data_IF_191291422167
#
_entry.id   IF_191291422167
#
_cell.length_a   1.000
_cell.length_b   1.000
_cell.length_c   1.000
_cell.angle_alpha   90.00
_cell.angle_beta   90.00
_cell.angle_gamma   90.00
#
_symmetry.space_group_name_H-M   'P 1'
#
loop_
_entity.id
_entity.type
_entity.pdbx_description
1 polymer ?
#
# COMPACT_ATOMS: atom_id res chain seq x y z
N UNK A 1 7.01 -26.93 -17.64
CA UNK A 1 7.22 -26.99 -16.26
C UNK A 1 8.25 -25.39 -16.33
N UNK A 2 9.11 -24.96 -16.91
CA UNK A 2 9.59 -23.67 -16.96
C UNK A 2 9.32 -22.54 -17.47
N UNK A 3 7.98 -22.64 -18.75
CA UNK A 3 7.17 -21.69 -18.76
C UNK A 3 6.22 -21.56 -17.88
N UNK A 4 5.31 -22.30 -17.02
CA UNK A 4 4.34 -21.95 -16.03
C UNK A 4 5.33 -21.70 -15.05
N UNK A 5 6.13 -22.12 -14.21
CA UNK A 5 7.24 -21.42 -13.53
C UNK A 5 7.22 -19.46 -13.60
N UNK A 6 7.49 -19.49 -14.76
CA UNK A 6 8.09 -18.64 -15.48
C UNK A 6 6.75 -17.36 -15.10
N UNK A 7 5.84 -17.68 -15.61
CA UNK A 7 4.58 -17.14 -15.83
C UNK A 7 3.73 -17.28 -14.38
N UNK A 8 4.01 -17.85 -13.20
CA UNK A 8 3.85 -17.93 -11.75
C UNK A 8 4.71 -16.74 -11.30
N UNK A 9 5.97 -17.02 -11.69
CA UNK A 9 7.09 -15.72 -11.08
C UNK A 9 6.18 -14.29 -11.38
N UNK A 10 6.20 -14.31 -12.58
CA UNK A 10 5.69 -12.87 -13.41
C UNK A 10 4.33 -12.27 -12.85
N UNK A 11 3.29 -13.54 -12.87
CA UNK A 11 1.84 -12.38 -12.07
C UNK A 11 1.97 -12.21 -10.54
N UNK A 12 3.38 -12.93 -10.06
CA UNK A 12 3.94 -12.89 -8.34
C UNK A 12 4.19 -11.18 -7.86
N UNK A 13 5.57 -11.29 -9.03
CA UNK A 13 5.94 -10.04 -9.47
C UNK A 13 4.33 -8.65 -9.90
N UNK A 14 3.41 -8.70 -10.81
CA UNK A 14 2.97 -8.05 -11.04
C UNK A 14 1.56 -7.88 -9.75
N UNK A 15 1.45 -8.76 -9.13
CA UNK A 15 0.44 -8.93 -7.94
C UNK A 15 1.21 -7.95 -7.03
N UNK A 16 2.56 -8.00 -6.59
CA UNK A 16 3.13 -7.27 -5.50
C UNK A 16 2.70 -6.02 -5.70
N UNK A 17 3.32 -5.50 -6.87
CA UNK A 17 3.62 -4.46 -7.37
C UNK A 17 2.17 -3.45 -7.38
N UNK A 18 1.35 -4.24 -7.63
CA UNK A 18 -0.50 -3.60 -7.72
C UNK A 18 -0.75 -3.77 -6.41
N UNK A 19 -0.27 -4.17 -5.02
CA UNK A 19 -0.98 -4.32 -4.06
C UNK A 19 -0.03 -3.27 -3.50
N UNK A 20 0.76 -3.21 -3.46
CA UNK A 20 2.21 -1.87 -3.26
C UNK A 20 1.01 -0.71 -3.69
N UNK A 21 0.55 -0.73 -4.99
CA UNK A 21 0.53 0.87 -5.19
C UNK A 21 -1.19 1.18 -4.79
N UNK A 22 -1.75 -0.13 -4.74
CA UNK A 22 -2.97 0.01 -4.06
C UNK A 22 -2.97 0.42 -2.11
N UNK A 23 -1.90 0.12 -1.76
CA UNK A 23 -2.04 -0.12 0.05
C UNK A 23 -1.30 1.28 -0.16
N UNK A 24 -0.15 1.93 -0.76
CA UNK A 24 0.01 3.56 -0.92
C UNK A 24 -1.00 4.42 -1.17
N UNK A 25 -1.75 4.09 -2.10
CA UNK A 25 -3.16 5.20 -2.66
C UNK A 25 -4.28 4.86 -1.43
N UNK A 26 -4.73 3.64 -0.59
CA UNK A 26 -5.12 3.71 0.25
C UNK A 26 -4.20 4.50 1.60
N UNK A 27 -3.26 3.97 1.73
CA UNK A 27 -2.44 5.21 2.84
C UNK A 27 -2.63 6.44 2.65
N UNK A 28 -2.53 6.79 1.43
CA UNK A 28 -3.19 8.73 1.36
C UNK A 28 -4.00 8.99 1.04
N UNK A 29 -5.14 8.63 1.07
CA UNK A 29 -6.53 8.47 1.74
C UNK A 29 -7.00 8.84 2.85
N UNK A 30 -6.45 7.81 3.54
CA UNK A 30 -6.45 7.83 4.70
C UNK A 30 -6.04 9.36 5.72
N UNK A 31 -4.21 9.27 5.04
CA UNK A 31 -4.44 10.73 5.64
C UNK A 31 -5.24 11.91 5.35
N UNK A 32 -6.05 12.22 3.99
CA UNK A 32 -6.39 12.99 3.73
C UNK A 32 -7.85 13.21 4.35
N UNK A 33 -8.22 12.24 4.99
CA UNK A 33 -9.79 12.17 5.46
C UNK A 33 -9.18 12.37 7.31
N UNK A 34 -7.61 11.85 7.46
CA UNK A 34 -7.59 12.43 8.91
C UNK A 34 -7.08 13.91 8.77
N UNK A 35 -6.87 14.43 7.65
CA UNK A 35 -6.37 16.19 7.81
C UNK A 35 -7.76 16.97 7.91
N UNK A 36 -8.76 16.38 6.83
CA UNK A 36 -10.45 16.80 6.60
C UNK A 36 -10.80 16.91 7.89
N UNK A 37 -10.46 15.97 8.62
CA UNK A 37 -11.43 15.78 9.71
C UNK A 37 -10.83 16.37 11.00
N UNK A 38 -9.95 16.09 10.91
CA UNK A 38 -9.33 17.42 12.23
C UNK A 38 -9.59 19.23 11.77
N UNK A 39 -9.32 19.33 10.87
CA UNK A 39 -9.19 20.75 10.08
C UNK A 39 -11.09 21.11 10.21
N UNK A 40 -11.88 20.32 9.83
CA UNK A 40 -13.03 20.74 9.97
C UNK A 40 -13.66 20.42 11.73
N UNK A 41 -13.02 19.52 12.36
CA UNK A 41 -13.49 19.30 13.96
C UNK A 41 -12.85 20.30 14.81
N UNK A 42 -11.55 20.93 14.12
CA UNK A 42 -11.08 22.46 14.50
C UNK A 42 -11.75 23.45 14.70
N UNK A 43 -12.34 24.07 13.36
CA UNK A 43 -13.29 24.80 12.85
C UNK A 43 -14.28 25.01 13.68
N UNK A 44 -15.28 23.73 13.43
CA UNK A 44 -16.61 23.66 14.30
C UNK A 44 -16.17 24.08 15.99
N UNK A 45 -15.60 23.63 16.67
CA UNK A 45 -14.97 24.15 17.75
C UNK A 45 -14.78 24.89 18.59
N UNK A 46 -13.67 25.53 17.34
CA UNK A 46 -13.23 26.88 17.37
C UNK A 46 -14.30 28.17 17.37
N UNK A 47 -15.21 27.65 16.28
CA UNK A 47 -16.72 28.44 16.28
C UNK A 47 -17.66 28.63 17.31
N UNK A 48 -17.69 27.50 17.94
CA UNK A 48 -18.60 27.15 19.22
C UNK A 48 -17.98 28.20 20.17
N UNK A 49 -16.74 28.17 20.16
CA UNK A 49 -15.52 28.50 21.08
C UNK A 49 -16.31 30.39 21.13
N UNK A 50 -16.36 30.81 19.75
CA UNK A 50 -16.42 32.09 19.67
C UNK A 50 -17.64 33.00 19.30
N UNK A 51 -18.66 31.84 19.37
CA UNK A 51 -20.05 32.36 19.27
C UNK A 51 -20.67 33.73 19.63
N UNK A 52 -20.31 33.85 20.88
CA UNK A 52 -20.66 34.93 22.08
C UNK A 52 -19.46 36.38 21.76
N UNK A 53 -18.75 36.19 21.04
CA UNK A 53 -17.79 36.86 21.32
C UNK A 53 -18.02 37.94 20.05
N UNK A 54 -18.40 38.83 20.83
CA UNK A 54 -18.65 40.14 19.75
C UNK A 54 -17.31 40.55 18.64
N UNK A 55 -16.78 40.81 19.68
CA UNK A 55 -15.29 41.74 19.47
C UNK A 55 -14.29 40.62 17.93
N UNK A 56 -14.23 41.15 17.22
CA UNK A 56 -13.35 40.24 15.81
C UNK A 56 -11.94 40.01 16.45
N UNK A 57 -11.26 41.26 16.99
CA UNK A 57 -10.22 40.70 17.81
C UNK A 57 -9.83 40.04 19.11
N UNK A 58 -10.82 39.83 19.64
CA UNK A 58 -11.00 38.67 20.66
C UNK A 58 -11.19 37.83 20.13
N UNK A 59 -11.88 37.49 18.97
CA UNK A 59 -11.94 35.99 18.16
C UNK A 59 -10.87 35.72 18.25
N UNK A 60 -10.08 36.58 17.35
CA UNK A 60 -8.57 36.16 16.74
C UNK A 60 -7.94 35.79 17.89
N UNK A 61 -7.77 36.52 18.88
CA UNK A 61 -6.73 35.89 20.28
C UNK A 61 -7.11 34.84 20.82
N UNK A 62 -8.58 34.20 20.69
CA UNK A 62 -8.91 33.28 21.59
C UNK A 62 -8.77 32.08 20.61
N UNK A 63 -8.83 32.46 19.41
CA UNK A 63 -8.63 31.23 18.37
C UNK A 63 -6.93 30.93 18.21
N UNK A 64 -6.25 32.07 18.28
CA UNK A 64 -4.79 32.01 18.01
C UNK A 64 -3.92 31.04 19.24
N UNK A 65 -4.69 31.60 20.50
CA UNK A 65 -4.73 30.78 21.75
C UNK A 65 -4.82 29.41 22.20
N UNK A 66 -5.61 28.74 21.12
CA UNK A 66 -5.97 27.50 21.07
C UNK A 66 -5.55 26.82 20.53
N UNK A 67 -5.03 27.29 19.17
CA UNK A 67 -3.93 26.47 18.00
C UNK A 67 -2.36 26.78 18.15
N UNK A 68 -2.00 27.66 19.17
CA UNK A 68 -0.95 27.77 19.03
C UNK A 68 0.24 26.47 20.14
N UNK A 69 -0.05 25.58 20.89
CA UNK A 69 0.51 24.66 21.08
C UNK A 69 0.39 23.33 20.49
N UNK A 70 -0.84 23.29 19.55
CA UNK A 70 -1.53 22.30 18.68
C UNK A 70 -0.04 21.47 18.13
N UNK A 71 0.20 20.93 17.81
CA UNK A 71 1.57 19.78 17.38
C UNK A 71 0.58 18.26 16.60
N UNK A 72 1.00 17.73 16.18
CA UNK A 72 0.50 16.84 15.55
C UNK A 72 1.24 15.22 14.38
N UNK A 73 1.49 14.70 14.31
CA UNK A 73 2.66 14.06 13.71
C UNK A 73 3.85 13.66 14.30
N UNK A 74 4.54 12.82 13.86
CA UNK A 74 5.63 12.41 15.10
C UNK A 74 6.90 13.20 15.14
N UNK A 75 6.79 14.18 13.99
CA UNK A 75 7.84 14.92 13.82
C UNK A 75 7.49 16.44 14.44
N UNK A 76 6.37 16.80 14.72
CA UNK A 76 5.65 17.38 14.87
C UNK A 76 5.71 18.78 14.45
N UNK A 77 5.59 18.28 12.82
CA UNK A 77 5.47 19.47 11.54
C UNK A 77 3.74 19.58 11.79
N UNK A 78 3.13 18.95 12.25
CA UNK A 78 1.73 19.17 12.22
C UNK A 78 1.36 20.66 12.54
N UNK A 79 0.48 21.32 12.22
CA UNK A 79 0.32 22.38 12.87
C UNK A 79 -1.29 23.28 12.08
N UNK A 80 -2.03 24.08 13.34
CA UNK A 80 -3.39 24.77 12.07
C UNK A 80 -2.43 26.10 12.29
N UNK A 81 -3.32 26.87 10.77
CA UNK A 81 -2.94 28.16 10.67
C UNK A 81 -4.28 28.92 10.61
N UNK A 82 -4.40 30.07 10.65
CA UNK A 82 -5.50 30.75 10.61
C UNK A 82 -5.88 32.35 9.45
N UNK A 83 -6.22 32.61 8.30
CA UNK A 83 -6.39 33.76 8.01
C UNK A 83 -7.97 34.14 7.99
N UNK A 84 -7.86 35.70 7.64
CA UNK A 84 -9.04 36.37 7.33
C UNK A 84 -9.25 36.71 5.74
N UNK A 85 -9.88 35.89 4.86
CA UNK A 85 -9.62 36.29 3.67
C UNK A 85 -7.90 35.70 3.00
N UNK A 86 -7.33 36.96 2.77
CA UNK A 86 -5.62 36.59 2.41
C UNK A 86 -4.49 37.10 3.49
N UNK A 87 -4.98 37.58 4.50
CA UNK A 87 -4.69 38.00 5.92
C UNK A 87 -4.27 37.30 7.01
N UNK A 88 -3.07 36.91 7.26
CA UNK A 88 -2.58 36.05 7.85
C UNK A 88 -3.02 36.53 9.58
N UNK A 89 -4.14 35.49 10.46
CA UNK A 89 -4.52 35.93 11.58
C UNK A 89 -4.11 35.66 12.89
N UNK A 90 -3.32 34.04 12.64
CA UNK A 90 -2.43 32.86 13.64
C UNK A 90 -2.02 32.05 12.56
N UNK A 91 -0.56 32.32 13.05
CA UNK A 91 -0.02 31.55 12.77
C UNK A 91 1.59 30.91 13.69
N UNK A 92 1.68 29.99 14.39
CA UNK A 92 1.92 29.21 15.21
C UNK A 92 4.00 29.42 14.32
N UNK A 93 4.05 28.76 14.00
CA UNK A 93 5.43 28.48 13.03
C UNK A 93 5.77 30.36 12.80
N UNK A 94 5.35 30.71 11.58
CA UNK A 94 5.47 31.84 11.30
C UNK A 94 5.06 33.22 11.51
N UNK A 95 5.23 33.40 12.81
CA UNK A 95 4.40 34.76 13.32
C UNK A 95 4.91 35.86 12.81
N UNK A 96 6.26 35.94 12.16
CA UNK A 96 6.73 36.91 11.78
C UNK A 96 5.94 37.64 10.36
N UNK A 97 4.43 36.69 9.78
CA UNK A 97 3.43 37.17 9.13
C UNK A 97 2.44 37.10 9.36
N UNK A 98 2.55 37.19 10.69
CA UNK A 98 0.84 37.89 11.51
C UNK A 98 0.72 39.35 10.95
N UNK A 99 -0.70 39.39 10.41
CA UNK A 99 -1.14 40.80 9.90
C UNK A 99 -0.48 41.15 8.52
N UNK A 100 0.42 40.58 8.02
CA UNK A 100 0.38 39.97 6.19
C UNK A 100 -0.49 39.85 5.25
N UNK A 101 -1.14 40.61 4.27
CA UNK A 101 -1.36 40.05 3.25
C UNK A 101 -0.82 39.36 1.99
N UNK A 102 -0.99 38.18 2.41
CA UNK A 102 -0.45 37.04 1.40
C UNK A 102 -1.02 36.82 -0.09
N UNK A 103 -1.85 37.76 -0.37
CA UNK A 103 -2.88 37.74 -2.01
C UNK A 103 -1.88 37.27 -3.10
N UNK A 104 -0.81 37.79 -2.91
CA UNK A 104 0.29 37.78 -3.99
C UNK A 104 1.22 36.65 -3.78
N UNK A 105 1.37 36.25 -2.50
CA UNK A 105 2.59 35.06 -2.09
C UNK A 105 2.19 33.55 -3.10
N UNK A 106 3.38 32.90 -3.56
CA UNK A 106 3.05 32.06 -4.30
C UNK A 106 4.38 31.30 -3.87
N UNK A 107 4.14 29.68 -4.19
CA UNK A 107 5.62 29.40 -3.59
C UNK A 107 6.36 28.59 -4.92
N UNK A 108 7.73 28.42 -4.96
CA UNK A 108 8.49 28.37 -6.18
C UNK A 108 7.97 27.22 -7.06
N UNK A 109 7.13 27.10 -7.01
CA UNK A 109 6.36 26.66 -8.22
C UNK A 109 5.09 27.07 -8.67
N UNK A 110 4.85 28.60 -8.29
CA UNK A 110 3.89 29.15 -8.80
C UNK A 110 2.60 29.33 -8.19
N UNK A 111 2.34 28.42 -7.24
CA UNK A 111 1.10 28.07 -6.65
C UNK A 111 0.75 28.92 -5.67
N UNK A 112 -0.22 29.60 -5.80
CA UNK A 112 -1.11 30.68 -5.00
C UNK A 112 -1.71 29.87 -3.76
N UNK A 113 -1.05 29.60 -3.38
CA UNK A 113 -1.32 28.95 -2.07
C UNK A 113 -2.30 29.22 -1.04
N UNK A 114 -2.48 30.68 -0.42
CA UNK A 114 -3.27 31.28 0.49
C UNK A 114 -4.62 31.87 -0.30
N UNK A 115 -4.47 31.91 -1.98
CA UNK A 115 -6.00 32.35 -2.39
C UNK A 115 -6.36 31.04 -2.68
N UNK A 116 -5.70 29.84 -2.96
CA UNK A 116 -6.63 28.44 -3.35
C UNK A 116 -7.10 27.92 -1.86
N UNK A 117 -6.30 28.04 -1.15
CA UNK A 117 -6.55 27.60 0.42
C UNK A 117 -8.58 28.41 0.56
N UNK A 118 -7.92 29.88 0.62
CA UNK A 118 -9.25 30.71 0.86
C UNK A 118 -10.41 30.14 -0.13
N UNK A 119 -10.07 30.29 -1.58
CA UNK A 119 -10.94 29.65 -2.19
C UNK A 119 -11.85 28.19 -1.86
N UNK A 120 -11.01 27.06 -1.56
CA UNK A 120 -11.60 26.15 -0.77
C UNK A 120 -12.53 25.67 0.09
N UNK A 121 -11.87 26.67 0.95
CA UNK A 121 -12.77 26.97 2.36
C UNK A 121 -13.42 27.29 1.92
N UNK A 122 -14.46 28.69 0.75
CA UNK A 122 -15.53 29.46 0.34
C UNK A 122 -16.35 27.66 -0.26
N UNK A 123 -15.77 27.39 -0.61
CA UNK A 123 -16.60 25.72 -1.39
C UNK A 123 -17.03 24.57 -0.47
N UNK A 124 -16.78 24.96 1.02
CA UNK A 124 -17.16 23.86 1.92
C UNK A 124 -16.02 23.22 2.06
N UNK A 125 -14.91 23.47 2.02
CA UNK A 125 -13.49 22.68 1.93
C UNK A 125 -12.90 22.08 1.24
N UNK A 126 -11.52 22.07 0.89
CA UNK A 126 -10.41 21.15 -0.17
C UNK A 126 -9.32 21.40 -0.07
N UNK A 127 -8.06 20.42 -0.34
CA UNK A 127 -7.00 20.07 -0.23
C UNK A 127 -6.54 21.17 -1.53
N UNK A 128 -5.40 21.76 -1.28
CA UNK A 128 -4.28 22.51 -1.74
C UNK A 128 -2.95 22.25 -1.66
N UNK A 129 -1.90 21.51 -2.45
CA UNK A 129 -0.61 20.93 -2.34
C UNK A 129 0.03 22.16 -2.98
N UNK A 130 1.38 22.74 -2.08
CA UNK A 130 2.07 23.83 -2.21
C UNK A 130 3.58 23.79 -1.64
N UNK A 131 4.70 24.53 -1.27
CA UNK A 131 5.64 24.05 -0.98
C UNK A 131 5.71 24.98 0.34
N UNK A 132 6.12 25.00 1.24
CA UNK A 132 5.86 25.86 2.49
C UNK A 132 7.11 25.48 3.66
N UNK A 133 7.76 26.30 4.96
CA UNK A 133 8.28 26.28 5.99
C UNK A 133 7.19 24.80 6.43
N UNK A 134 8.37 24.35 6.60
CA UNK A 134 8.55 22.76 7.50
C UNK A 134 9.21 23.15 8.69
N UNK A 135 8.70 23.00 10.32
CA UNK A 135 9.68 23.46 11.74
C UNK A 135 9.93 21.38 11.92
N UNK A 136 11.12 21.65 11.61
CA UNK A 136 12.34 20.70 12.05
C UNK A 136 11.75 20.05 13.59
N UNK A 137 12.51 19.13 14.24
CA UNK A 137 12.41 18.89 15.42
C UNK A 137 13.47 19.58 16.83
N UNK A 138 14.51 20.14 15.32
CA UNK A 138 16.19 20.67 15.80
C UNK A 138 15.71 22.50 16.01
N UNK A 139 14.71 22.68 15.75
CA UNK A 139 13.99 24.29 15.84
C UNK A 139 14.86 25.17 14.44
N UNK A 140 14.99 24.08 13.35
CA UNK A 140 15.03 24.83 11.98
C UNK A 140 14.00 24.37 11.43
N UNK A 141 13.93 24.96 10.02
CA UNK A 141 12.93 25.67 8.87
C UNK A 141 13.50 24.78 7.98
N UNK A 142 12.69 24.19 7.00
CA UNK A 142 13.08 23.71 5.88
C UNK A 142 12.06 23.84 4.86
N UNK A 143 12.06 23.84 3.42
CA UNK A 143 10.76 23.80 2.23
C UNK A 143 10.88 22.38 2.26
N UNK A 144 9.21 21.97 2.26
CA UNK A 144 9.11 21.19 1.77
C UNK A 144 7.28 20.78 1.23
N UNK A 145 7.11 19.86 0.61
CA UNK A 145 6.19 19.97 -0.10
C UNK A 145 4.85 19.64 0.26
N UNK A 146 3.54 20.84 1.05
CA UNK A 146 2.36 20.23 2.19
C UNK A 146 1.27 20.18 1.26
N UNK A 147 0.60 19.42 1.94
CA UNK A 147 -1.23 18.81 1.21
C UNK A 147 -1.50 19.57 2.70
N UNK A 148 -2.47 20.90 2.22
CA UNK A 148 -3.29 21.22 3.39
C UNK A 148 -4.76 21.43 3.17
N UNK A 149 -5.51 21.20 4.22
CA UNK A 149 -6.89 20.90 4.06
C UNK A 149 -7.89 22.50 4.51
N UNK A 150 -8.30 23.45 4.09
CA UNK A 150 -8.91 24.24 4.48
C UNK A 150 -9.98 24.77 4.34
N UNK A 151 -10.86 25.24 5.91
CA UNK A 151 -12.63 25.05 5.59
C UNK A 151 -12.82 26.36 6.69
N UNK A 152 -14.02 26.81 6.28
CA UNK A 152 -14.29 28.06 7.44
C UNK A 152 -14.64 27.84 8.80
N UNK A 153 -14.50 28.97 9.32
CA UNK A 153 -14.86 28.79 11.05
C UNK A 153 -16.26 29.85 11.15
N UNK A 154 -17.19 28.81 11.69
CA UNK A 154 -18.26 28.79 11.91
C UNK A 154 -18.31 30.61 12.69
N UNK A 155 -19.41 31.04 12.38
CA UNK A 155 -19.54 32.64 13.42
C UNK A 155 -18.32 33.34 13.63
N UNK A 156 -17.40 33.58 12.42
CA UNK A 156 -16.27 34.42 11.76
C UNK A 156 -16.46 34.78 10.52
N UNK A 157 -16.59 35.70 10.65
CA UNK A 157 -16.38 36.62 9.21
C UNK A 157 -15.17 36.37 8.46
N UNK A 158 -15.37 35.37 7.44
CA UNK A 158 -14.15 35.01 6.49
C UNK A 158 -12.92 34.68 7.10
N UNK A 159 -13.17 34.29 8.72
CA UNK A 159 -12.15 33.46 9.31
C UNK A 159 -11.69 32.23 8.52
N UNK A 160 -11.01 31.66 7.95
CA UNK A 160 -10.91 30.31 7.43
C UNK A 160 -9.52 29.54 8.62
N UNK A 161 -9.31 28.32 8.78
CA UNK A 161 -8.58 27.47 9.33
C UNK A 161 -7.95 26.59 8.44
N UNK A 162 -6.65 26.20 8.75
CA UNK A 162 -6.14 24.84 7.74
C UNK A 162 -4.85 24.16 8.44
N UNK A 163 -5.05 23.10 8.29
CA UNK A 163 -3.62 22.80 8.28
C UNK A 163 -3.68 21.44 7.44
N UNK A 164 -2.09 20.66 7.64
CA UNK A 164 -1.56 19.78 6.54
C UNK A 164 -0.54 19.17 7.02
N UNK A 165 -0.05 18.19 6.17
CA UNK A 165 0.91 17.37 6.39
C UNK A 165 1.75 17.55 5.34
N UNK A 166 3.34 17.30 5.55
CA UNK A 166 4.15 17.49 4.69
C UNK A 166 4.88 16.16 3.91
N UNK A 167 5.26 16.12 2.65
CA UNK A 167 5.11 14.40 2.01
C UNK A 167 6.58 13.92 2.32
N UNK A 168 7.12 14.65 2.80
CA UNK A 168 8.51 14.22 3.47
C UNK A 168 8.69 13.40 4.86
N UNK A 169 7.29 13.88 5.56
CA UNK A 169 7.15 12.97 6.67
C UNK A 169 6.39 11.84 6.71
N UNK A 170 5.77 12.09 5.44
CA UNK A 170 5.19 11.33 5.05
C UNK A 170 5.36 9.84 4.11
N UNK A 171 6.48 10.26 3.34
CA UNK A 171 7.03 9.28 2.73
C UNK A 171 7.59 7.65 3.52
N UNK A 172 8.55 8.10 4.53
CA UNK A 172 9.16 7.09 5.42
C UNK A 172 8.26 6.33 6.25
N UNK A 173 6.86 6.65 6.51
CA UNK A 173 5.97 5.99 7.01
C UNK A 173 5.19 5.10 6.12
N UNK A 174 5.05 5.34 4.96
CA UNK A 174 4.61 5.01 3.96
C UNK A 174 5.42 4.23 3.51
N UNK A 175 7.09 3.79 2.91
CA UNK A 175 7.70 3.36 2.47
C UNK A 175 8.18 2.74 3.30
N UNK A 176 7.86 2.38 4.97
CA UNK A 176 7.95 1.76 5.77
C UNK A 176 6.95 0.28 5.58
N UNK A 177 6.00 0.31 5.10
CA UNK A 177 4.54 -0.29 5.84
C UNK A 177 4.37 -1.10 4.28
N UNK A 178 4.95 0.11 3.61
CA UNK A 178 4.90 -0.81 2.10
C UNK A 178 6.39 -2.12 2.30
N UNK A 179 7.24 -1.75 2.77
CA UNK A 179 8.50 -2.35 2.67
C UNK A 179 8.52 -3.93 3.71
N UNK A 180 7.72 -3.58 4.68
CA UNK A 180 7.44 -4.47 5.50
C UNK A 180 6.05 -5.78 4.64
N UNK A 181 5.34 -5.04 4.19
CA UNK A 181 3.91 -6.00 3.18
C UNK A 181 5.10 -6.56 2.06
N UNK A 182 5.83 -6.12 1.73
CA UNK A 182 6.60 -6.84 0.27
C UNK A 182 7.47 -7.59 0.78
N UNK A 183 8.32 -7.61 2.09
CA UNK A 183 8.90 -8.20 2.44
C UNK A 183 7.97 -9.69 3.23
N UNK A 184 6.79 -9.70 3.73
CA UNK A 184 6.13 -10.40 3.81
C UNK A 184 5.54 -11.50 2.71
N UNK A 185 5.18 -11.02 1.64
CA UNK A 185 5.10 -11.76 0.17
C UNK A 185 6.38 -12.42 -0.44
N UNK A 186 7.20 -11.78 -0.50
CA UNK A 186 8.48 -12.23 -0.87
C UNK A 186 8.86 -13.80 0.08
N UNK A 187 8.99 -13.37 1.05
CA UNK A 187 9.32 -14.23 2.42
C UNK A 187 8.02 -15.96 2.33
N UNK A 188 6.67 -15.61 1.63
CA UNK A 188 5.75 -16.27 1.44
C UNK A 188 5.94 -17.22 0.40
N UNK A 189 6.37 -15.98 -0.50
CA UNK A 189 6.74 -16.66 -2.12
C UNK A 189 7.50 -17.56 -2.28
N UNK A 190 8.66 -17.41 -1.11
CA UNK A 190 10.09 -18.30 -1.38
C UNK A 190 9.68 -19.48 -0.42
N UNK A 191 8.92 -19.87 0.37
CA UNK A 191 8.55 -20.50 0.96
C UNK A 191 7.62 -21.69 0.45
N UNK A 192 7.11 -21.37 -0.65
CA UNK A 192 5.71 -21.48 -1.57
C UNK A 192 6.72 -22.57 -2.86
N UNK A 193 7.81 -21.61 -2.96
CA UNK A 193 8.57 -22.19 -4.19
C UNK A 193 9.47 -23.48 -3.36
N UNK A 194 9.82 -23.38 -2.53
CA UNK A 194 10.64 -24.11 -1.88
C UNK A 194 9.88 -25.90 -1.37
N UNK A 195 8.68 -25.24 -1.33
CA UNK A 195 7.98 -26.38 -1.17
C UNK A 195 7.41 -27.44 -2.26
N UNK A 196 7.05 -26.38 -3.36
CA UNK A 196 6.99 -27.25 -4.74
C UNK A 196 7.98 -28.10 -5.56
N UNK A 197 9.00 -27.38 -5.23
CA UNK A 197 10.54 -27.80 -5.21
C UNK A 197 10.90 -29.55 -4.81
N UNK A 198 10.59 -29.31 -3.45
CA UNK A 198 10.62 -30.46 -2.73
C UNK A 198 9.53 -31.48 -3.26
N UNK A 199 8.40 -31.10 -3.37
CA UNK A 199 7.04 -31.69 -3.42
C UNK A 199 7.28 -32.44 -5.04
N UNK A 200 8.09 -32.05 -6.16
CA UNK A 200 8.65 -32.18 -7.34
C UNK A 200 9.80 -33.53 -7.36
N UNK A 201 10.30 -33.04 -6.21
CA UNK A 201 11.93 -33.79 -6.21
C UNK A 201 11.23 -35.60 -5.33
N UNK A 202 10.21 -35.72 -4.90
CA UNK A 202 9.45 -36.52 -4.72
C UNK A 202 8.78 -37.43 -5.24
N UNK A 203 8.03 -36.81 -6.11
CA UNK A 203 7.11 -37.05 -7.27
C UNK A 203 7.77 -37.66 -8.48
N UNK A 204 8.61 -36.94 -9.18
CA UNK A 204 9.50 -37.52 -10.30
C UNK A 204 9.37 -38.74 -10.44
N UNK A 205 10.56 -39.29 -9.06
CA UNK A 205 10.78 -40.62 -8.63
C UNK A 205 9.89 -41.62 -8.74
N UNK A 206 8.50 -40.78 -7.64
CA UNK A 206 7.81 -42.00 -7.81
C UNK A 206 6.57 -42.62 -9.14
N UNK A 207 6.38 -41.32 -9.69
CA UNK A 207 6.06 -41.55 -11.41
C UNK A 207 7.27 -42.59 -12.06
N UNK A 208 8.68 -42.10 -12.28
CA UNK A 208 9.30 -42.96 -12.71
C UNK A 208 9.25 -44.70 -12.48
N UNK A 209 9.30 -44.80 -10.91
CA UNK A 209 9.04 -46.65 -10.59
C UNK A 209 7.94 -46.91 -11.08
N UNK A 210 6.85 -46.00 -11.03
CA UNK A 210 5.62 -46.64 -11.66
C UNK A 210 5.08 -47.39 -12.93
N UNK A 211 6.19 -46.23 -13.49
CA UNK A 211 6.28 -46.54 -15.24
C UNK A 211 7.06 -47.27 -15.64
N UNK A 212 8.06 -47.49 -14.73
CA UNK A 212 8.91 -49.07 -15.20
C UNK A 212 8.34 -49.92 -14.52
N UNK A 213 7.47 -50.00 -14.00
CA UNK A 213 6.57 -51.16 -13.15
C UNK A 213 5.54 -51.76 -14.27
N UNK A 214 5.04 -50.70 -14.83
CA UNK A 214 3.96 -51.01 -15.43
C UNK A 214 4.99 -50.99 -17.06
N UNK A 215 5.33 -50.49 -17.70
CA UNK A 215 6.12 -51.06 -18.67
C UNK A 215 6.95 -52.94 -18.52
N UNK A 216 7.31 -53.02 -17.48
CA UNK A 216 7.59 -54.12 -17.24
C UNK A 216 6.66 -55.49 -16.97
N UNK A 217 5.28 -54.71 -16.57
CA UNK A 217 4.31 -56.05 -16.48
C UNK A 217 4.13 -56.27 -17.89
N UNK A 218 3.69 -55.01 -18.87
CA UNK A 218 3.50 -55.44 -20.37
C UNK A 218 3.73 -56.53 -20.93
N UNK A 219 4.91 -55.69 -20.91
CA UNK A 219 6.71 -56.68 -21.50
C UNK A 219 6.00 -58.24 -21.21
N UNK A 220 6.16 -58.09 -20.00
CA UNK A 220 6.41 -59.81 -20.12
C UNK A 220 4.88 -60.42 -19.96
N UNK A 221 3.47 -59.56 -20.07
CA UNK A 221 2.43 -60.60 -20.66
C UNK A 221 2.72 -60.54 -22.24
N UNK A 222 3.17 -59.11 -22.64
CA UNK A 222 3.31 -59.73 -24.23
C UNK A 222 4.32 -60.88 -24.30
N UNK A 223 5.25 -61.03 -23.67
CA UNK A 223 6.38 -62.13 -23.95
C UNK A 223 5.80 -63.28 -23.84
N UNK A 224 5.11 -63.53 -22.44
CA UNK A 224 4.18 -64.72 -22.38
C UNK A 224 3.07 -65.29 -23.61
N UNK A 225 2.34 -64.25 -24.31
CA UNK A 225 1.36 -64.43 -24.74
C UNK A 225 2.41 -64.93 -26.29
N UNK A 226 2.95 -64.26 -26.66
CA UNK A 226 4.07 -64.54 -27.99
C UNK A 226 4.46 -65.78 -28.20
N UNK A 227 4.87 -66.30 -26.72
CA UNK A 227 5.05 -67.56 -26.73
C UNK A 227 4.65 -68.32 -26.50
N UNK A 228 3.51 -68.63 -25.88
CA UNK A 228 2.03 -69.38 -26.42
C UNK A 228 1.86 -69.30 -27.65
N UNK A 229 1.78 -68.61 -28.46
CA UNK A 229 1.12 -68.22 -29.90
C UNK A 229 2.85 -69.44 -30.98
N UNK A 230 3.61 -69.45 -30.20
CA UNK A 230 5.11 -69.54 -30.95
C UNK A 230 4.69 -71.30 -30.74
N UNK A 231 4.12 -71.75 -29.61
CA UNK A 231 4.03 -73.18 -29.04
C UNK A 231 3.05 -73.27 -30.13
N UNK A 232 1.76 -73.05 -30.05
CA UNK A 232 0.64 -73.45 -31.14
C UNK A 232 0.85 -73.52 -32.18
N UNK A 233 1.80 -72.51 -33.05
CA UNK A 233 2.54 -72.67 -34.26
C UNK A 233 3.45 -73.95 -34.43
N UNK A 234 3.85 -74.54 -33.58
CA UNK A 234 5.08 -75.36 -33.95
C UNK A 234 6.23 -74.45 -33.84
N UNK A 235 6.42 -73.59 -33.82
CA UNK A 235 7.97 -72.92 -33.67
C UNK A 235 8.76 -73.45 -32.55
N UNK A 236 8.58 -73.89 -31.67
CA UNK A 236 8.47 -73.85 -30.21
C UNK A 236 8.35 -75.27 -30.15
N UNK A 237 9.38 -76.22 -29.24
CA UNK A 237 8.66 -77.16 -28.57
C UNK A 237 8.15 -77.25 -26.85
N UNK A 238 8.42 -75.90 -26.66
CA UNK A 238 8.30 -75.46 -24.94
C UNK A 238 7.50 -74.12 -24.93
N UNK A 239 6.99 -74.03 -23.59
CA UNK A 239 6.43 -72.59 -23.90
C UNK A 239 7.45 -71.86 -22.48
N UNK A 240 7.86 -70.77 -22.89
CA UNK A 240 8.81 -70.30 -22.13
C UNK A 240 7.91 -69.37 -21.24
N UNK A 241 8.06 -68.73 -20.14
CA UNK A 241 6.88 -67.82 -19.44
C UNK A 241 7.21 -67.34 -18.26
N UNK A 242 7.58 -65.85 -18.29
CA UNK A 242 8.07 -64.85 -17.52
C UNK A 242 7.07 -64.04 -16.01
N UNK A 243 7.58 -64.71 -15.06
CA UNK A 243 6.59 -64.52 -13.60
C UNK A 243 6.79 -62.52 -13.90
N UNK A 244 5.96 -62.06 -13.77
CA UNK A 244 5.23 -60.70 -13.18
C UNK A 244 5.41 -60.99 -12.17
N UNK A 245 6.19 -60.44 -10.93
CA UNK A 245 5.68 -59.93 -9.62
C UNK A 245 5.31 -59.08 -9.25
N UNK A 246 3.97 -58.51 -9.92
CA UNK A 246 3.38 -57.38 -8.78
C UNK A 246 2.21 -58.11 -8.42
N UNK A 247 1.39 -57.54 -7.69
CA UNK A 247 0.15 -57.70 -7.06
C UNK A 247 -1.02 -56.95 -7.18
N UNK A 248 -0.80 -56.73 -8.64
CA UNK A 248 -1.92 -55.75 -9.28
C UNK A 248 -2.48 -57.07 -10.90
N UNK A 249 -3.29 -56.55 -10.54
CA UNK A 249 -4.24 -57.13 -11.93
C UNK A 249 -3.13 -57.64 -13.46
N UNK A 250 -1.88 -57.14 -13.67
CA UNK A 250 -0.89 -57.45 -14.36
C UNK A 250 0.08 -58.98 -13.55
N UNK A 251 0.04 -59.25 -12.61
CA UNK A 251 0.35 -60.44 -11.78
C UNK A 251 -0.59 -61.16 -11.79
N UNK A 252 -2.00 -60.85 -12.00
CA UNK A 252 -2.66 -62.45 -11.97
C UNK A 252 -2.93 -62.89 -13.39
N UNK A 253 -3.11 -61.93 -14.49
CA UNK A 253 -2.74 -62.26 -15.52
C UNK A 253 -1.64 -63.08 -16.13
N UNK A 254 -0.49 -62.82 -15.52
CA UNK A 254 0.63 -63.65 -16.01
C UNK A 254 1.00 -64.98 -15.69
#
# INVERSE_FOLDING_TARGET
MLITFGIFYYNNLQGSEKIAQITKNLINKEINVKVELLTKSMAIALGDLIKNVHSEEEKVKIIATAIENFRFEEDKSGYFFVYQKTTVKAHPVRKDLIGTDLYNAKDENGVFYVRELYQRALEKGGFVTFHFTKPQPNGENTIAEKTAYSYLIPNADDLWISTGVYKDTLEPYIDGNLEELLSFFSKNFFKTIIFFTLFILIIIPFIFIFYRNLITGVQGIKTNITSFFDFINHKTKNVSTIDVKTNDEFGQIS
#
